data_IF_118102520308
#
_entry.id   IF_118102520308
#
_cell.length_a   1.000
_cell.length_b   1.000
_cell.length_c   1.000
_cell.angle_alpha   90.00
_cell.angle_beta   90.00
_cell.angle_gamma   90.00
#
_symmetry.space_group_name_H-M   'P 1'
#
loop_
_entity.id
_entity.type
_entity.pdbx_description
1 polymer ?
#
# COMPACT_ATOMS: atom_id res chain seq x y z
N UNK A 1 15.94 12.66 -3.19
CA UNK A 1 15.91 10.90 -3.79
C UNK A 1 14.30 10.50 -3.70
N UNK A 2 13.39 10.87 -4.81
CA UNK A 2 11.89 10.77 -5.29
C UNK A 2 12.10 9.26 -6.50
N UNK A 3 13.42 9.14 -6.35
CA UNK A 3 13.12 7.47 -7.36
C UNK A 3 12.23 6.30 -7.35
N UNK A 4 11.75 5.60 -7.27
CA UNK A 4 11.23 4.53 -7.06
C UNK A 4 9.98 4.11 -7.87
N UNK A 5 9.06 4.94 -8.44
CA UNK A 5 7.75 5.01 -9.05
C UNK A 5 7.66 6.19 -10.30
N UNK A 6 7.40 5.80 -11.39
CA UNK A 6 7.41 7.00 -12.56
C UNK A 6 5.80 6.89 -12.43
N UNK A 7 5.48 7.48 -11.07
CA UNK A 7 3.86 7.97 -11.41
C UNK A 7 3.89 9.36 -10.29
N UNK A 8 3.39 10.34 -10.74
CA UNK A 8 3.16 11.67 -10.26
C UNK A 8 2.62 11.37 -8.29
N UNK A 9 3.25 11.97 -7.05
CA UNK A 9 3.03 12.06 -6.19
C UNK A 9 1.45 12.32 -5.71
N UNK A 10 0.60 13.24 -6.06
CA UNK A 10 -0.79 13.05 -6.10
C UNK A 10 -1.43 11.39 -6.50
N UNK A 11 -0.96 10.86 -7.37
CA UNK A 11 -1.05 9.44 -7.98
C UNK A 11 -0.60 8.61 -6.96
N UNK A 12 0.38 8.51 -6.43
CA UNK A 12 0.84 7.56 -5.33
C UNK A 12 0.07 7.53 -4.22
N UNK A 13 -0.03 8.71 -4.03
CA UNK A 13 -0.85 9.38 -2.77
C UNK A 13 -2.09 8.75 -2.69
N UNK A 14 -2.90 8.63 -3.65
CA UNK A 14 -4.17 8.43 -3.81
C UNK A 14 -4.28 6.96 -3.60
N UNK A 15 -3.53 6.11 -4.48
CA UNK A 15 -3.14 4.62 -4.32
C UNK A 15 -3.28 4.07 -2.68
N UNK A 16 -2.24 5.16 -2.29
CA UNK A 16 -1.36 4.76 -0.90
C UNK A 16 -2.81 4.29 -0.03
N UNK A 17 -3.23 5.79 0.08
CA UNK A 17 -4.52 6.01 1.06
C UNK A 17 -5.80 4.54 0.87
N UNK A 18 -6.14 4.42 -0.47
CA UNK A 18 -6.54 3.37 -0.68
C UNK A 18 -6.14 1.61 -0.07
N UNK A 19 -4.79 1.41 0.00
CA UNK A 19 -4.48 0.23 0.53
C UNK A 19 -4.19 0.66 1.69
N UNK A 20 -4.04 1.52 2.39
CA UNK A 20 -4.19 1.68 4.09
C UNK A 20 -5.81 1.18 4.61
N UNK A 21 -6.61 1.99 3.55
CA UNK A 21 -8.08 1.89 3.62
C UNK A 21 -8.47 0.41 3.70
N UNK A 22 -8.32 -0.41 2.97
CA UNK A 22 -8.55 -1.70 2.66
C UNK A 22 -7.30 -2.62 3.99
N UNK A 23 -6.13 -2.24 4.32
CA UNK A 23 -5.64 -2.79 4.89
C UNK A 23 -4.10 -3.60 4.63
N UNK A 24 -4.48 -3.40 3.69
CA UNK A 24 -3.40 -3.77 2.52
C UNK A 24 -1.72 -3.57 2.64
N UNK A 25 -2.07 -2.37 2.82
CA UNK A 25 -0.13 -1.38 3.63
C UNK A 25 -0.43 -1.27 4.41
N UNK A 26 0.29 -0.66 5.21
CA UNK A 26 0.49 -0.01 6.78
C UNK A 26 1.12 1.28 6.29
N UNK A 27 0.90 2.25 6.54
CA UNK A 27 1.07 3.87 6.89
C UNK A 27 1.02 4.32 7.85
N UNK A 28 2.84 5.01 8.18
CA UNK A 28 3.17 5.99 9.35
C UNK A 28 3.68 6.87 9.38
N UNK A 29 3.32 8.15 9.66
CA UNK A 29 4.14 9.64 9.77
C UNK A 29 5.14 9.32 10.70
N UNK A 30 6.78 9.61 10.43
CA UNK A 30 7.58 9.48 10.64
C UNK A 30 8.22 11.27 10.41
N UNK A 31 8.18 11.98 11.34
CA UNK A 31 8.32 13.50 11.08
C UNK A 31 7.53 14.30 9.57
N UNK A 32 8.25 14.67 8.83
CA UNK A 32 7.47 15.51 8.15
C UNK A 32 7.25 13.98 7.03
N UNK A 33 7.24 12.96 7.46
CA UNK A 33 7.60 11.76 6.05
C UNK A 33 6.69 11.25 6.17
N UNK A 34 5.72 10.60 5.16
CA UNK A 34 4.55 9.26 5.48
C UNK A 34 5.65 8.06 4.63
N UNK A 35 5.84 7.15 5.92
CA UNK A 35 6.52 5.45 5.43
C UNK A 35 4.96 4.83 5.50
N UNK A 36 5.51 3.97 4.12
CA UNK A 36 4.65 2.78 3.62
C UNK A 36 5.18 1.62 3.65
N UNK A 37 4.24 0.22 4.38
CA UNK A 37 5.00 -1.39 4.63
C UNK A 37 3.66 -1.76 4.29
N UNK A 38 4.11 -2.57 3.49
CA UNK A 38 3.17 -3.85 2.73
C UNK A 38 2.89 -4.84 3.89
N UNK A 39 1.85 -5.23 4.31
CA UNK A 39 1.11 -5.87 5.11
C UNK A 39 0.98 -7.42 4.38
N UNK A 40 1.82 -7.81 4.35
CA UNK A 40 2.28 -9.28 3.99
C UNK A 40 1.52 -10.40 4.76
N UNK A 41 0.77 -10.40 5.77
CA UNK A 41 -0.04 -11.28 5.98
C UNK A 41 -1.56 -10.86 5.20
N UNK A 42 -1.62 -9.57 5.39
CA UNK A 42 -3.60 -9.35 4.74
C UNK A 42 -3.08 -9.51 3.14
N UNK A 43 -2.15 -9.47 2.38
CA UNK A 43 -2.08 -9.81 0.86
C UNK A 43 -2.15 -11.09 0.80
N UNK A 44 -1.06 -11.61 1.38
CA UNK A 44 -1.38 -13.40 1.52
C UNK A 44 -2.79 -13.91 1.89
N UNK A 45 -3.38 -13.28 2.92
CA UNK A 45 -5.08 -13.86 2.70
C UNK A 45 -5.66 -13.22 1.60
N UNK A 46 -5.56 -12.22 1.33
CA UNK A 46 -6.53 -11.61 -0.06
C UNK A 46 -6.22 -11.90 -1.07
N UNK A 47 -4.90 -12.67 -1.30
CA UNK A 47 -4.56 -13.40 -2.85
C UNK A 47 -5.10 -15.07 -2.83
N UNK A 48 -4.83 -15.46 -1.18
CA UNK A 48 -5.48 -17.10 -1.35
C UNK A 48 -6.88 -16.73 -1.55
N UNK A 49 -7.71 -15.54 -0.81
CA UNK A 49 -9.44 -15.78 -1.20
C UNK A 49 -9.29 -15.65 -2.58
N UNK A 50 -8.92 -14.69 -3.57
CA UNK A 50 -8.88 -14.42 -4.97
C UNK A 50 -8.76 -16.07 -5.83
N UNK A 51 -7.64 -16.84 -5.45
CA UNK A 51 -7.44 -18.20 -5.57
C UNK A 51 -8.92 -19.22 -5.80
N UNK A 52 -9.23 -19.05 -4.77
CA UNK A 52 -10.21 -19.49 -4.10
C UNK A 52 -11.88 -19.34 -4.95
N UNK A 53 -12.09 -17.91 -5.36
CA UNK A 53 -12.75 -17.88 -5.98
C UNK A 53 -13.54 -17.63 -7.36
N UNK A 54 -12.03 -18.10 -8.01
CA UNK A 54 -11.38 -18.53 -9.71
C UNK A 54 -11.65 -19.70 -10.02
#
# INVERSE_FOLDING_TARGET
MEQRVRLSQPTISHHMSILTKVRLVEAQKVGLWMWYRRNEAAIREFTARLKDSL
#
